data_IF_116151901107
#
_entry.id   IF_116151901107
#
_cell.length_a   1.000
_cell.length_b   1.000
_cell.length_c   1.000
_cell.angle_alpha   90.00
_cell.angle_beta   90.00
_cell.angle_gamma   90.00
#
_symmetry.space_group_name_H-M   'P 1'
#
loop_
_entity.id
_entity.type
_entity.pdbx_description
1 polymer ?
#
# COMPACT_ATOMS: atom_id res chain seq x y z
N UNK A 1 16.25 -0.63 30.48
CA UNK A 1 14.83 -0.49 31.23
C UNK A 1 13.89 -0.53 30.13
N UNK A 2 13.48 -1.73 29.78
CA UNK A 2 12.23 -1.32 28.75
C UNK A 2 11.49 -3.07 28.57
N UNK A 3 11.93 -4.00 29.50
CA UNK A 3 11.13 -5.39 29.71
C UNK A 3 9.77 -4.98 30.38
N UNK A 4 9.47 -4.20 30.77
CA UNK A 4 8.25 -4.00 31.54
C UNK A 4 6.87 -3.48 30.86
N UNK A 5 7.40 -2.46 29.70
CA UNK A 5 6.18 -2.14 28.92
C UNK A 5 5.80 -3.84 27.87
N UNK A 6 6.67 -3.92 27.42
CA UNK A 6 6.44 -5.71 26.87
C UNK A 6 5.59 -6.55 27.23
N UNK A 7 6.03 -6.39 28.79
CA UNK A 7 5.08 -7.19 29.14
C UNK A 7 3.84 -7.26 29.80
N UNK A 8 3.83 -5.68 30.07
CA UNK A 8 2.72 -5.25 30.34
C UNK A 8 1.82 -4.67 29.09
N UNK A 9 2.19 -4.98 27.87
CA UNK A 9 1.17 -4.74 26.41
C UNK A 9 1.16 -6.14 26.22
N UNK A 10 1.73 -7.34 26.60
CA UNK A 10 1.18 -8.73 26.37
C UNK A 10 0.75 -9.30 27.57
N UNK A 11 0.33 -8.81 28.45
CA UNK A 11 -0.33 -8.91 29.77
C UNK A 11 -1.79 -8.19 29.26
N UNK A 12 -2.33 -6.66 28.84
CA UNK A 12 -3.41 -6.36 28.57
C UNK A 12 -3.70 -7.34 27.13
N UNK A 13 -3.07 -7.75 26.35
CA UNK A 13 -3.78 -8.31 25.05
C UNK A 13 -4.47 -9.91 25.52
N UNK A 14 -3.50 -10.46 26.49
CA UNK A 14 -3.84 -11.43 27.30
C UNK A 14 -5.24 -11.58 28.16
N UNK A 15 -5.56 -10.25 29.09
CA UNK A 15 -6.29 -9.75 29.26
C UNK A 15 -7.63 -9.03 28.65
N UNK A 16 -7.24 -8.84 27.19
CA UNK A 16 -8.31 -8.56 26.16
C UNK A 16 -8.97 -10.10 25.50
N UNK A 17 -8.41 -10.61 25.57
CA UNK A 17 -8.36 -12.43 25.12
C UNK A 17 -9.18 -13.32 26.89
N UNK A 18 -8.74 -13.08 27.27
CA UNK A 18 -9.23 -13.50 28.52
C UNK A 18 -10.64 -12.71 29.32
N UNK A 19 -11.81 -13.42 29.16
CA UNK A 19 -13.26 -13.01 29.89
C UNK A 19 -14.15 -11.95 29.12
N UNK A 20 -15.19 -12.46 28.88
CA UNK A 20 -16.60 -11.49 28.74
C UNK A 20 -16.92 -11.24 29.81
N UNK A 21 -16.91 -9.88 29.72
CA UNK A 21 -16.99 -8.81 31.14
C UNK A 21 -18.63 -8.54 30.62
N UNK A 22 -19.39 -9.20 31.90
CA UNK A 22 -20.67 -9.97 31.82
C UNK A 22 -21.45 -8.42 31.78
N UNK A 23 -22.30 -7.88 30.91
CA UNK A 23 -22.92 -6.88 30.49
C UNK A 23 -22.31 -5.75 30.05
N UNK A 24 -20.62 -5.98 29.15
CA UNK A 24 -20.58 -5.05 28.07
C UNK A 24 -21.61 -4.97 27.00
N UNK A 25 -21.78 -3.83 26.28
CA UNK A 25 -22.25 -3.30 25.20
C UNK A 25 -21.79 -2.68 24.47
N UNK A 26 -21.70 -2.91 22.94
CA UNK A 26 -21.32 -1.91 22.32
C UNK A 26 -21.75 -0.09 22.59
N UNK A 27 -20.94 0.33 22.38
CA UNK A 27 -21.03 1.58 23.32
C UNK A 27 -20.81 2.59 21.87
N UNK A 28 -20.36 2.35 20.90
CA UNK A 28 -20.19 3.55 19.83
C UNK A 28 -20.71 2.35 18.54
N UNK A 29 -21.87 2.91 17.60
CA UNK A 29 -22.16 2.18 16.30
C UNK A 29 -21.08 2.09 15.37
N UNK A 30 -21.35 1.05 14.72
CA UNK A 30 -20.27 1.03 13.38
C UNK A 30 -20.17 2.35 12.33
N UNK A 31 -20.82 3.12 12.13
CA UNK A 31 -20.77 4.65 10.98
C UNK A 31 -19.75 5.18 12.32
N UNK A 32 -19.89 5.45 13.01
CA UNK A 32 -18.85 6.28 14.04
C UNK A 32 -17.62 5.45 13.72
N UNK A 33 -17.07 4.32 13.94
CA UNK A 33 -16.06 4.01 13.72
C UNK A 33 -15.14 3.63 13.07
N UNK A 34 -16.06 3.35 11.60
CA UNK A 34 -15.93 3.56 10.30
C UNK A 34 -15.16 5.03 9.96
N UNK A 35 -16.47 6.08 10.29
CA UNK A 35 -15.60 7.48 10.26
C UNK A 35 -14.21 8.03 10.83
N UNK A 36 -14.20 7.19 12.30
CA UNK A 36 -12.84 7.41 12.81
C UNK A 36 -11.80 6.69 12.19
N UNK A 37 -12.10 5.36 11.74
CA UNK A 37 -10.90 4.46 11.12
C UNK A 37 -10.62 5.10 9.59
N UNK A 38 -11.41 5.87 8.64
CA UNK A 38 -11.30 6.31 7.64
C UNK A 38 -10.71 7.82 7.60
N UNK A 39 -10.46 8.47 8.72
CA UNK A 39 -10.11 9.75 8.99
C UNK A 39 -11.12 11.04 8.74
N UNK A 40 -12.30 10.85 8.40
CA UNK A 40 -12.86 11.43 7.74
C UNK A 40 -13.72 12.56 8.87
N UNK A 41 -13.85 11.62 10.30
CA UNK A 41 -14.18 12.32 11.24
C UNK A 41 -13.66 11.94 12.28
N UNK A 42 -12.45 12.43 13.17
CA UNK A 42 -12.46 12.31 14.48
C UNK A 42 -13.07 12.05 15.61
N UNK A 43 -12.66 10.86 16.69
CA UNK A 43 -13.14 10.69 17.69
C UNK A 43 -13.60 11.88 18.89
N UNK A 44 -14.44 11.81 19.13
CA UNK A 44 -14.15 12.97 20.52
C UNK A 44 -14.38 12.53 22.12
N UNK A 45 -14.13 13.43 22.78
CA UNK A 45 -13.56 12.89 24.13
C UNK A 45 -14.77 11.84 25.16
N UNK A 46 -15.89 12.39 24.32
CA UNK A 46 -16.58 11.07 25.38
C UNK A 46 -16.62 9.79 24.17
N UNK A 47 -16.44 9.55 23.03
CA UNK A 47 -16.46 8.52 22.24
C UNK A 47 -15.27 7.47 22.21
N UNK A 48 -13.80 8.87 22.28
CA UNK A 48 -12.62 7.96 22.86
C UNK A 48 -13.05 7.07 24.82
N UNK A 49 -13.58 7.96 25.61
CA UNK A 49 -13.64 7.24 26.77
C UNK A 49 -14.59 6.14 26.48
N UNK A 50 -15.92 6.01 25.96
CA UNK A 50 -16.66 5.08 25.62
C UNK A 50 -15.99 3.61 24.96
N UNK A 51 -15.27 4.31 24.03
CA UNK A 51 -14.28 2.81 23.29
C UNK A 51 -13.32 2.35 24.41
N UNK A 52 -12.40 3.51 25.03
CA UNK A 52 -11.89 2.58 26.44
C UNK A 52 -12.83 1.49 27.41
N UNK A 53 -14.39 1.88 27.71
CA UNK A 53 -14.74 1.39 28.63
C UNK A 53 -15.40 0.35 28.28
N UNK A 54 -15.36 0.27 27.21
CA UNK A 54 -15.70 -1.14 26.40
C UNK A 54 -14.82 -1.79 25.41
N UNK A 55 -14.15 -3.24 26.59
CA UNK A 55 -13.85 -4.21 25.62
C UNK A 55 -14.35 -4.28 24.30
N UNK A 56 -15.63 -5.12 24.43
CA UNK A 56 -16.78 -5.18 23.34
C UNK A 56 -16.25 -4.13 21.85
N UNK A 57 -16.63 -2.75 22.16
CA UNK A 57 -16.33 -1.72 21.60
C UNK A 57 -15.13 -1.91 20.63
N UNK A 58 -14.45 -2.16 21.78
CA UNK A 58 -12.76 -2.13 21.07
C UNK A 58 -12.05 -3.50 19.49
N UNK A 59 -13.12 -4.52 20.53
CA UNK A 59 -12.75 -5.80 19.13
C UNK A 59 -13.60 -5.64 18.32
N UNK A 60 -15.14 -4.50 18.26
CA UNK A 60 -15.49 -4.23 16.78
C UNK A 60 -14.80 -3.40 16.17
N UNK A 61 -14.11 -2.36 16.79
CA UNK A 61 -12.94 -1.38 15.90
C UNK A 61 -12.27 -2.54 15.70
N UNK A 62 -11.38 -3.03 15.95
CA UNK A 62 -10.34 -4.12 15.69
C UNK A 62 -10.92 -4.85 14.42
N UNK A 63 -11.82 -5.41 14.39
CA UNK A 63 -12.91 -5.91 13.04
C UNK A 63 -13.15 -5.41 11.94
N UNK A 64 -13.46 -4.31 12.15
CA UNK A 64 -13.67 -3.16 11.20
C UNK A 64 -12.97 -2.62 10.38
N UNK A 65 -11.12 -2.83 11.08
CA UNK A 65 -10.51 -2.05 11.18
C UNK A 65 -9.57 -3.27 9.85
N UNK A 66 -9.64 -3.94 10.48
CA UNK A 66 -8.90 -5.82 9.72
C UNK A 66 -10.10 -5.85 8.42
N UNK A 67 -11.31 -5.82 8.23
CA UNK A 67 -12.78 -5.60 7.34
C UNK A 67 -11.88 -4.82 6.44
N UNK A 68 -11.83 -3.42 6.85
CA UNK A 68 -11.28 -2.17 5.74
C UNK A 68 -9.95 -2.89 5.51
N UNK A 69 -9.17 -3.09 5.54
CA UNK A 69 -7.75 -3.35 5.40
C UNK A 69 -7.55 -4.62 4.25
N UNK A 70 -8.80 -5.59 4.70
CA UNK A 70 -8.87 -6.37 3.58
C UNK A 70 -9.98 -6.26 2.29
N UNK A 71 -10.78 -5.21 2.41
CA UNK A 71 -11.64 -4.47 1.06
C UNK A 71 -10.61 -3.54 0.89
N UNK A 72 -9.84 -2.85 1.12
CA UNK A 72 -8.68 -2.29 0.36
C UNK A 72 -7.65 -2.98 -0.49
N UNK A 73 -7.10 -3.84 -0.14
CA UNK A 73 -6.42 -5.53 -0.01
C UNK A 73 -7.16 -5.98 -1.61
N UNK A 74 -8.39 -5.98 -1.42
CA UNK A 74 -9.30 -6.63 -2.75
C UNK A 74 -9.67 -5.35 -4.24
N UNK A 75 -9.71 -4.44 -3.63
CA UNK A 75 -10.09 -3.31 -4.79
C UNK A 75 -9.23 -2.37 -5.22
N UNK A 76 -7.52 -3.27 -4.80
CA UNK A 76 -6.56 -2.41 -5.80
C UNK A 76 -6.97 -3.15 -6.84
N UNK A 77 -6.85 -1.69 -7.99
CA UNK A 77 -7.23 -1.89 -9.54
C UNK A 77 -5.87 -1.67 -10.10
N UNK A 78 -5.00 -0.80 -9.36
CA UNK A 78 -3.86 0.30 -10.07
C UNK A 78 -2.99 1.32 -9.22
N UNK A 79 -1.58 1.39 -9.25
CA UNK A 79 -1.38 2.66 -9.19
C UNK A 79 -0.52 3.43 -10.29
N UNK A 80 -0.69 5.32 -9.75
CA UNK A 80 -0.26 5.74 -11.11
C UNK A 80 0.65 6.48 -10.32
N UNK A 81 1.95 6.80 -11.21
CA UNK A 81 2.84 7.89 -11.11
C UNK A 81 3.68 8.76 -11.71
N UNK A 82 4.29 9.86 -11.21
CA UNK A 82 5.29 11.08 -12.05
C UNK A 82 6.49 11.02 -12.30
N UNK A 83 7.04 11.35 -13.30
CA UNK A 83 8.50 11.71 -13.51
C UNK A 83 8.73 12.98 -12.44
N UNK A 84 8.94 13.03 -12.15
CA UNK A 84 9.44 14.52 -11.44
C UNK A 84 10.89 15.20 -11.91
N UNK A 85 10.82 16.27 -11.88
CA UNK A 85 11.49 17.00 -12.68
C UNK A 85 13.32 16.96 -12.62
N UNK A 86 13.65 15.87 -13.21
CA UNK A 86 15.25 15.09 -13.05
C UNK A 86 16.34 16.31 -13.72
N UNK A 87 16.09 17.37 -13.30
CA UNK A 87 16.92 18.67 -13.86
C UNK A 87 18.59 18.79 -13.82
N UNK A 88 19.41 17.52 -13.12
CA UNK A 88 20.65 16.84 -12.66
C UNK A 88 21.37 16.61 -14.52
N UNK A 89 20.80 16.50 -15.23
CA UNK A 89 21.46 15.34 -16.52
C UNK A 89 21.50 14.12 -16.42
N UNK A 90 21.54 13.76 -15.23
CA UNK A 90 21.90 12.53 -14.95
C UNK A 90 20.69 11.30 -15.84
N UNK A 91 20.95 10.15 -15.97
CA UNK A 91 19.99 9.47 -16.47
C UNK A 91 19.13 8.92 -15.26
N UNK A 92 17.72 8.54 -15.65
CA UNK A 92 16.73 8.41 -14.78
C UNK A 92 17.11 7.41 -14.25
N UNK A 93 16.85 6.92 -12.93
CA UNK A 93 17.20 5.95 -12.36
C UNK A 93 16.08 4.65 -11.62
N UNK A 94 15.22 5.97 -11.43
CA UNK A 94 13.96 5.19 -10.89
C UNK A 94 13.08 6.71 -11.05
N UNK A 95 11.53 5.54 -11.20
CA UNK A 95 10.33 6.50 -10.29
C UNK A 95 9.64 5.75 -9.11
N UNK A 96 8.57 6.19 -8.90
CA UNK A 96 7.69 5.83 -7.47
C UNK A 96 6.30 6.41 -7.87
N UNK A 97 5.63 5.12 -7.40
CA UNK A 97 3.94 5.50 -8.18
C UNK A 97 3.33 6.56 -6.61
N UNK A 98 2.36 7.41 -7.14
CA UNK A 98 2.32 8.43 -6.06
C UNK A 98 1.26 8.27 -4.57
N UNK A 99 0.91 6.53 -4.27
CA UNK A 99 0.53 6.12 -3.49
C UNK A 99 1.63 4.95 -2.36
N UNK A 100 2.91 5.34 -3.12
CA UNK A 100 4.22 4.40 -2.66
C UNK A 100 4.10 3.21 -2.74
N UNK A 101 3.23 2.38 -3.57
CA UNK A 101 3.29 0.94 -3.72
C UNK A 101 4.36 0.31 -4.19
N UNK A 102 4.59 1.15 -5.45
CA UNK A 102 5.63 -0.24 -6.16
C UNK A 102 6.73 1.70 -6.93
N UNK A 103 7.91 0.80 -7.40
CA UNK A 103 9.25 1.36 -7.90
C UNK A 103 9.02 1.01 -9.39
N UNK A 104 9.64 2.17 -10.40
CA UNK A 104 10.30 1.50 -11.32
C UNK A 104 11.76 1.92 -11.26
N UNK A 105 12.77 0.94 -11.58
CA UNK A 105 14.50 1.17 -11.39
C UNK A 105 14.54 0.41 -13.25
N UNK A 106 15.06 1.31 -13.17
CA UNK A 106 16.14 1.42 -14.77
C UNK A 106 17.74 1.14 -14.27
N UNK A 107 18.18 0.15 -14.93
CA UNK A 107 19.23 -0.32 -14.61
C UNK A 107 19.79 -0.26 -15.89
N UNK A 108 21.14 0.45 -15.88
CA UNK A 108 21.85 0.18 -16.98
C UNK A 108 21.49 1.74 -17.29
N UNK A 109 21.68 2.48 -18.91
CA UNK A 109 22.05 3.26 -19.67
C UNK A 109 21.14 3.27 -20.99
N UNK A 110 20.92 4.75 -21.35
CA UNK A 110 20.01 5.19 -22.25
C UNK A 110 19.14 3.91 -22.94
N UNK A 111 18.83 3.68 -23.92
CA UNK A 111 17.66 2.75 -24.79
C UNK A 111 18.17 1.54 -24.51
N UNK A 112 19.35 0.59 -23.91
CA UNK A 112 19.73 -0.54 -23.67
C UNK A 112 19.37 -0.87 -22.14
N UNK A 113 18.77 -0.18 -21.36
CA UNK A 113 18.54 -0.45 -19.97
C UNK A 113 17.65 -1.71 -19.61
N UNK A 114 17.50 -1.95 -18.68
CA UNK A 114 16.82 -3.08 -18.61
C UNK A 114 15.59 -1.99 -17.48
N UNK A 115 14.25 -2.70 -17.23
CA UNK A 115 13.07 -1.88 -16.58
C UNK A 115 12.61 -2.90 -15.54
N UNK A 116 12.50 -2.57 -14.25
CA UNK A 116 12.57 -3.60 -12.79
C UNK A 116 11.09 -2.43 -12.30
N UNK A 117 10.40 -3.32 -12.56
CA UNK A 117 9.24 -3.37 -11.40
C UNK A 117 8.96 -3.62 -10.43
N UNK A 118 9.50 -3.10 -9.01
CA UNK A 118 9.14 -3.31 -7.61
C UNK A 118 8.14 -2.93 -6.87
N UNK A 119 7.61 -4.23 -6.45
CA UNK A 119 6.30 -4.18 -4.91
C UNK A 119 7.01 -3.68 -4.00
N UNK A 120 6.45 -2.76 -3.30
CA UNK A 120 7.36 -2.26 -1.75
C UNK A 120 6.41 -3.20 -0.66
N UNK A 121 7.48 -3.64 0.42
CA UNK A 121 6.75 -4.00 1.35
C UNK A 121 5.60 -3.51 2.05
N UNK A 122 5.65 -2.21 2.17
CA UNK A 122 4.42 -1.13 3.04
C UNK A 122 2.97 -1.42 2.40
N UNK A 123 3.09 -2.30 0.54
CA UNK A 123 1.93 -1.97 0.14
C UNK A 123 0.55 -2.96 0.64
N UNK A 124 -0.24 -2.43 0.76
CA UNK A 124 -1.29 -2.90 1.45
C UNK A 124 -1.80 -4.48 1.05
N UNK A 125 -1.93 -4.65 -0.06
CA UNK A 125 -1.88 -5.62 -1.12
C UNK A 125 -0.91 -6.60 -1.60
N UNK A 126 0.35 -6.25 -0.69
CA UNK A 126 1.39 -7.04 -1.68
C UNK A 126 1.66 -8.64 -1.58
N UNK A 127 1.03 -9.20 -0.21
CA UNK A 127 0.91 -10.68 0.27
C UNK A 127 0.12 -10.75 -0.53
N UNK A 128 -0.82 -10.21 -1.07
CA UNK A 128 -1.98 -10.99 -2.43
C UNK A 128 -1.54 -11.11 -3.64
N UNK A 129 -1.27 -10.51 -4.06
CA UNK A 129 -0.73 -9.85 -5.79
C UNK A 129 0.79 -11.31 -5.30
N UNK A 130 1.66 -11.10 -4.71
CA UNK A 130 2.80 -12.29 -4.50
C UNK A 130 1.93 -13.96 -4.41
N UNK A 131 0.99 -14.05 -3.68
CA UNK A 131 0.60 -15.19 -3.42
C UNK A 131 -0.48 -15.63 -4.79
N UNK A 132 -1.19 -14.57 -5.07
CA UNK A 132 -1.86 -15.27 -6.53
C UNK A 132 -1.56 -14.95 -7.76
N UNK A 133 0.14 -14.54 -7.90
CA UNK A 133 0.91 -14.44 -9.07
C UNK A 133 -0.01 -13.54 -10.36
N UNK A 134 -0.36 -12.42 -9.31
CA UNK A 134 -1.67 -11.56 -10.50
C UNK A 134 -0.45 -10.96 -11.39
N UNK A 135 -1.18 -10.77 -12.76
CA UNK A 135 -0.26 -10.39 -14.27
C UNK A 135 -0.55 -9.02 -13.92
N UNK A 136 0.47 -8.03 -13.76
CA UNK A 136 0.90 -6.76 -13.89
C UNK A 136 1.54 -6.26 -15.32
N UNK A 137 0.54 -4.87 -15.14
CA UNK A 137 1.22 -4.41 -16.62
C UNK A 137 1.47 -3.01 -15.97
N UNK A 138 2.39 -2.17 -16.68
CA UNK A 138 3.28 -0.70 -16.59
C UNK A 138 2.77 -0.48 -17.96
N UNK A 139 2.37 0.71 -17.75
CA UNK A 139 1.81 1.59 -19.19
C UNK A 139 2.55 3.15 -18.75
N UNK A 140 2.91 3.12 -19.92
CA UNK A 140 3.03 4.98 -19.94
C UNK A 140 2.21 6.00 -20.34
N UNK A 141 2.29 7.35 -19.55
CA UNK A 141 0.96 8.32 -19.97
C UNK A 141 0.03 8.19 -21.02
N UNK A 142 0.65 7.87 -22.44
CA UNK A 142 -0.26 7.39 -23.26
C UNK A 142 -0.90 6.09 -23.24
N UNK A 143 -0.53 5.20 -22.18
CA UNK A 143 -1.09 4.08 -22.29
C UNK A 143 -0.56 2.84 -23.33
N UNK A 144 0.44 3.07 -23.57
CA UNK A 144 1.49 2.16 -23.96
C UNK A 144 2.15 1.66 -23.18
N UNK A 145 1.96 -0.03 -23.31
CA UNK A 145 2.87 -0.79 -22.24
C UNK A 145 4.36 -0.82 -22.43
N UNK A 146 5.18 -0.33 -20.95
CA UNK A 146 6.55 -1.01 -21.03
C UNK A 146 6.82 -1.98 -20.29
N UNK A 147 6.14 -2.91 -19.54
CA UNK A 147 6.30 -4.11 -19.41
C UNK A 147 5.31 -4.62 -18.83
N UNK A 148 5.12 -6.32 -18.78
CA UNK A 148 4.23 -6.75 -18.42
C UNK A 148 4.58 -8.41 -17.98
N UNK A 149 4.29 -8.71 -16.78
CA UNK A 149 5.02 -9.65 -16.05
C UNK A 149 4.15 -9.79 -14.93
N UNK A 150 4.66 -11.04 -13.91
CA UNK A 150 4.00 -11.58 -12.55
C UNK A 150 5.79 -11.31 -11.71
N UNK A 151 4.88 -10.47 -10.33
CA UNK A 151 6.37 -10.77 -9.75
C UNK A 151 6.77 -12.27 -9.05
N UNK A 152 7.92 -11.71 -9.17
CA UNK A 152 8.48 -13.20 -8.45
C UNK A 152 8.75 -13.00 -6.87
N UNK A 153 9.43 -14.08 -6.06
CA UNK A 153 9.49 -14.20 -4.87
C UNK A 153 9.59 -12.75 -3.90
N UNK A 154 10.96 -12.29 -4.64
CA UNK A 154 11.62 -11.21 -4.49
C UNK A 154 10.40 -9.59 -4.10
N UNK A 155 9.48 -9.86 -5.30
CA UNK A 155 8.39 -8.71 -5.44
C UNK A 155 8.55 -8.08 -6.89
N UNK A 156 9.60 -8.40 -7.58
CA UNK A 156 9.65 -8.18 -8.71
C UNK A 156 9.54 -8.71 -10.06
N UNK A 157 9.25 -8.09 -11.33
CA UNK A 157 9.52 -8.60 -12.59
C UNK A 157 10.14 -7.62 -13.79
N UNK A 158 10.68 -8.11 -14.46
CA UNK A 158 11.72 -6.93 -15.35
C UNK A 158 11.59 -7.60 -16.60
N UNK A 159 11.48 -6.57 -17.59
CA UNK A 159 11.87 -6.96 -19.05
C UNK A 159 13.23 -5.80 -20.18
N UNK A 160 14.02 -5.59 -20.89
CA UNK A 160 14.66 -5.06 -21.35
C UNK A 160 13.92 -3.88 -21.83
N UNK A 161 14.09 -2.64 -21.91
CA UNK A 161 13.39 -1.79 -22.14
C UNK A 161 13.49 -1.71 -23.34
N UNK A 162 11.84 -1.66 -23.70
CA UNK A 162 11.23 -2.01 -25.26
C UNK A 162 11.12 -0.73 -26.14
N UNK A 163 11.86 0.85 -26.08
CA UNK A 163 11.62 1.79 -26.50
C UNK A 163 13.35 2.34 -27.05
N UNK A 164 13.23 2.88 -27.92
CA UNK A 164 14.83 2.73 -28.59
C UNK A 164 15.07 4.57 -28.40
N UNK A 165 14.01 5.25 -27.51
CA UNK A 165 14.29 6.48 -26.90
C UNK A 165 14.99 5.85 -25.43
N UNK A 166 15.91 7.35 -24.76
CA UNK A 166 16.20 6.91 -23.14
C UNK A 166 14.89 6.73 -22.17
N UNK A 167 14.70 6.34 -20.98
CA UNK A 167 13.46 5.79 -20.26
C UNK A 167 13.09 7.27 -20.17
N UNK A 168 13.79 8.25 -19.66
CA UNK A 168 13.43 10.20 -19.04
C UNK A 168 13.01 10.63 -20.71
N UNK A 169 13.83 10.50 -21.77
CA UNK A 169 13.17 11.08 -23.06
C UNK A 169 11.79 11.08 -23.44
N UNK A 170 11.40 9.43 -23.40
CA UNK A 170 9.99 8.66 -23.17
C UNK A 170 8.92 9.07 -22.42
N UNK A 171 9.13 8.77 -21.00
CA UNK A 171 8.58 9.33 -20.40
C UNK A 171 7.84 11.16 -20.57
N UNK A 172 8.88 12.10 -20.60
CA UNK A 172 9.03 13.13 -20.95
C UNK A 172 7.82 13.49 -21.95
N UNK A 173 8.29 12.90 -23.34
CA UNK A 173 7.08 12.68 -24.48
C UNK A 173 5.81 12.14 -23.98
N UNK A 174 5.75 11.45 -23.26
CA UNK A 174 4.70 10.61 -22.78
C UNK A 174 3.45 11.28 -21.75
N UNK A 175 3.87 12.99 -21.76
CA UNK A 175 2.94 12.94 -20.91
C UNK A 175 3.59 13.25 -19.30
N UNK A 176 4.75 12.67 -19.00
CA UNK A 176 5.50 12.23 -17.86
C UNK A 176 4.81 11.42 -16.80
N UNK A 177 4.18 10.72 -17.07
CA UNK A 177 2.98 9.86 -16.20
C UNK A 177 3.74 8.30 -16.50
N UNK A 178 2.85 7.56 -15.81
CA UNK A 178 3.34 5.78 -15.75
C UNK A 178 2.16 5.17 -14.82
N UNK A 179 1.37 4.37 -14.97
CA UNK A 179 0.40 3.76 -14.33
C UNK A 179 1.43 1.77 -14.14
N UNK A 180 0.43 1.09 -12.86
CA UNK A 180 1.08 0.04 -12.78
C UNK A 180 -0.70 -0.92 -12.85
N UNK A 181 -1.33 -1.75 -13.13
CA UNK A 181 -2.25 -2.34 -13.18
C UNK A 181 -2.27 -3.88 -13.05
N UNK A 182 -3.42 -4.47 -12.43
CA UNK A 182 -3.58 -5.68 -12.12
C UNK A 182 -4.72 -6.24 -13.72
N UNK A 183 -4.35 -7.30 -14.20
CA UNK A 183 -5.23 -8.11 -15.48
C UNK A 183 -5.67 -8.98 -14.95
#
# INVERSE_FOLDING_TARGET
MTASSDIEGKLREQLLVGRRVEGDRLLLGDAVLRAALDGSRPLTAGERAALQASPLTMRRLRTLALERRAAAIDAWQGSGGMLRAADSGAGLTQLATDDGCFRLHFAGSGAACRVILQLLPEAPFAARLLREAVLLRVLDGAGTEILQGRLDADGECECAWPFPDAPAEHFQRRGARFSVQAT
#
